data_IF_221956430501
#
_entry.id   IF_221956430501
#
_cell.length_a   1.000
_cell.length_b   1.000
_cell.length_c   1.000
_cell.angle_alpha   90.00
_cell.angle_beta   90.00
_cell.angle_gamma   90.00
#
_symmetry.space_group_name_H-M   'P 1'
#
loop_
_entity.id
_entity.type
_entity.pdbx_description
1 polymer ?
#
# COMPACT_ATOMS: atom_id res chain seq x y z
N UNK A 1 19.73 27.82 -37.84
CA UNK A 1 19.81 28.50 -36.47
C UNK A 1 20.22 27.19 -35.79
N UNK A 2 20.91 27.38 -34.80
CA UNK A 2 21.33 26.52 -33.79
C UNK A 2 20.76 26.51 -33.12
N UNK A 3 19.87 26.05 -32.28
CA UNK A 3 19.20 25.64 -31.12
C UNK A 3 19.74 26.14 -30.49
N UNK A 4 19.36 27.33 -29.37
CA UNK A 4 20.12 27.71 -28.14
C UNK A 4 20.30 26.91 -26.86
N UNK A 5 20.54 25.86 -26.44
CA UNK A 5 20.41 25.02 -25.36
C UNK A 5 20.54 25.62 -24.23
N UNK A 6 21.19 27.26 -24.18
CA UNK A 6 21.09 27.80 -22.92
C UNK A 6 19.18 28.33 -22.63
N UNK A 7 18.18 27.79 -23.43
CA UNK A 7 17.03 28.49 -23.25
C UNK A 7 16.53 27.20 -22.69
N UNK A 8 16.85 26.12 -22.65
CA UNK A 8 16.01 24.70 -21.99
C UNK A 8 15.49 25.17 -20.87
N UNK A 9 14.72 24.86 -20.37
CA UNK A 9 13.93 24.88 -18.67
C UNK A 9 15.15 24.20 -17.81
N UNK A 10 15.83 24.90 -17.19
CA UNK A 10 16.21 23.19 -16.32
C UNK A 10 15.77 22.99 -15.29
N UNK A 11 14.62 22.53 -15.42
CA UNK A 11 13.67 21.87 -14.48
C UNK A 11 14.99 21.35 -13.39
N UNK A 12 15.42 22.23 -12.18
CA UNK A 12 16.40 21.27 -10.96
C UNK A 12 15.71 20.42 -10.75
N UNK A 13 16.70 19.48 -9.71
CA UNK A 13 16.83 18.36 -9.24
C UNK A 13 15.48 17.86 -8.20
N UNK A 14 15.09 18.96 -7.79
CA UNK A 14 13.87 19.38 -6.85
C UNK A 14 12.64 19.23 -7.89
N UNK A 15 12.10 19.75 -9.25
CA UNK A 15 10.81 19.38 -9.63
C UNK A 15 11.16 18.17 -10.46
N UNK A 16 12.87 17.92 -10.45
CA UNK A 16 12.16 15.79 -11.02
C UNK A 16 11.79 15.31 -9.94
N UNK A 17 12.31 15.39 -9.08
CA UNK A 17 11.79 14.65 -7.39
C UNK A 17 10.63 14.80 -7.37
N UNK A 18 9.92 15.68 -7.44
CA UNK A 18 8.37 15.86 -6.83
C UNK A 18 7.87 15.18 -8.33
N UNK A 19 7.82 15.75 -9.59
CA UNK A 19 7.38 14.98 -10.42
C UNK A 19 7.30 13.45 -10.72
N UNK A 20 8.51 13.07 -10.07
CA UNK A 20 8.66 11.51 -9.95
C UNK A 20 7.65 10.85 -8.39
N UNK A 21 7.59 11.79 -8.09
CA UNK A 21 7.14 11.43 -6.15
C UNK A 21 5.64 11.23 -6.68
N UNK A 22 5.04 12.48 -7.41
CA UNK A 22 3.78 12.59 -7.68
C UNK A 22 3.20 11.04 -9.01
N UNK A 23 4.36 11.10 -9.91
CA UNK A 23 4.05 9.31 -10.43
C UNK A 23 4.09 8.22 -9.56
N UNK A 24 4.65 8.55 -8.72
CA UNK A 24 4.97 7.28 -7.63
C UNK A 24 3.58 7.00 -7.45
N UNK A 25 3.19 8.03 -6.98
CA UNK A 25 2.05 8.74 -5.71
C UNK A 25 1.03 8.00 -7.09
N UNK A 26 0.32 8.27 -8.06
CA UNK A 26 -0.51 7.79 -8.92
C UNK A 26 -0.74 6.41 -9.56
N UNK A 27 0.55 6.13 -9.33
CA UNK A 27 0.68 4.48 -10.03
C UNK A 27 0.57 3.71 -8.52
N UNK A 28 0.66 4.17 -7.27
CA UNK A 28 0.42 3.36 -6.08
C UNK A 28 -0.80 3.72 -5.85
N UNK A 29 -1.77 4.71 -6.10
CA UNK A 29 -3.23 4.92 -6.18
C UNK A 29 -3.76 4.07 -7.13
N UNK A 30 -3.36 4.10 -8.39
CA UNK A 30 -4.30 2.72 -9.27
C UNK A 30 -4.21 1.73 -9.30
N UNK A 31 -2.50 1.69 -8.65
CA UNK A 31 -2.82 -0.07 -8.30
C UNK A 31 -3.52 -0.60 -7.13
N UNK A 32 -3.74 0.43 -6.23
CA UNK A 32 -4.42 0.00 -4.69
C UNK A 32 -6.14 0.37 -4.97
N UNK A 33 -6.47 1.16 -5.89
CA UNK A 33 -7.56 1.93 -6.02
C UNK A 33 -8.64 0.93 -6.22
N UNK A 34 -8.64 0.01 -7.19
CA UNK A 34 -9.50 -0.64 -7.85
C UNK A 34 -9.74 -1.74 -7.47
N UNK A 35 -9.91 -2.02 -6.44
CA UNK A 35 -10.07 -3.54 -5.88
C UNK A 35 -8.93 -4.26 -5.83
N UNK A 36 -7.54 -3.90 -5.65
CA UNK A 36 -6.05 -4.46 -6.12
C UNK A 36 -5.63 -5.30 -4.96
N UNK A 37 -4.74 -5.85 -4.73
CA UNK A 37 -4.24 -6.07 -3.95
C UNK A 37 -4.80 -6.96 -2.64
N UNK A 38 -5.46 -5.45 -1.89
CA UNK A 38 -6.48 -6.06 -0.61
C UNK A 38 -7.45 -6.74 -0.84
N UNK A 39 -8.24 -6.20 -2.06
CA UNK A 39 -9.11 -6.93 -2.21
C UNK A 39 -8.89 -8.57 -2.36
N UNK A 40 -7.87 -8.83 -3.06
CA UNK A 40 -7.66 -10.05 -3.61
C UNK A 40 -7.25 -10.81 -2.65
N UNK A 41 -6.44 -10.29 -1.20
CA UNK A 41 -6.06 -10.88 -0.09
C UNK A 41 -7.38 -10.96 0.70
N UNK A 42 -8.35 -10.01 1.13
CA UNK A 42 -10.04 -10.13 1.71
C UNK A 42 -10.27 -10.89 1.07
N UNK A 43 -10.22 -11.94 -0.06
CA UNK A 43 -10.92 -12.95 -0.45
C UNK A 43 -11.01 -14.27 0.73
N UNK A 44 -9.63 -14.67 0.54
CA UNK A 44 -8.75 -15.92 1.33
C UNK A 44 -9.33 -15.28 3.25
N UNK A 45 -8.48 -14.12 3.61
CA UNK A 45 -8.20 -13.19 4.59
C UNK A 45 -9.10 -12.02 4.81
N UNK A 46 -10.20 -12.20 5.14
CA UNK A 46 -10.60 -10.93 5.46
C UNK A 46 -10.19 -9.69 6.61
N UNK A 47 -9.79 -10.32 7.43
CA UNK A 47 -8.64 -9.55 8.57
C UNK A 47 -7.23 -9.35 8.35
N UNK A 48 -7.19 -9.61 7.04
CA UNK A 48 -5.52 -9.35 7.00
C UNK A 48 -5.42 -7.80 7.08
N UNK A 49 -3.88 -7.08 6.94
CA UNK A 49 -3.91 -5.47 7.22
C UNK A 49 -2.58 -5.53 6.44
N UNK A 50 -1.99 -6.69 5.85
CA UNK A 50 -0.60 -6.44 5.28
C UNK A 50 -0.25 -7.72 4.73
N UNK A 51 0.19 -8.00 3.45
CA UNK A 51 1.21 -8.94 2.70
C UNK A 51 2.16 -8.63 3.01
N UNK A 52 3.08 -10.00 3.50
CA UNK A 52 4.22 -10.25 3.83
C UNK A 52 5.33 -11.03 2.94
N UNK A 53 6.25 -9.78 2.41
CA UNK A 53 7.35 -9.85 1.21
C UNK A 53 8.57 -10.43 1.52
N UNK A 54 9.32 -11.53 0.60
CA UNK A 54 10.39 -11.48 0.55
C UNK A 54 11.28 -10.81 -0.68
N UNK A 55 12.11 -9.57 -0.25
CA UNK A 55 12.43 -8.76 -1.48
C UNK A 55 13.68 -8.70 -1.39
N UNK A 56 14.20 -8.57 -2.78
CA UNK A 56 15.15 -8.56 -3.52
C UNK A 56 15.71 -7.34 -4.07
N UNK A 57 16.71 -6.56 -3.21
CA UNK A 57 17.08 -5.12 -3.58
C UNK A 57 18.15 -5.22 -4.33
N UNK A 58 18.31 -5.56 -5.78
CA UNK A 58 19.48 -5.16 -6.56
C UNK A 58 18.76 -3.76 -7.45
N UNK A 59 19.90 -3.73 -8.61
CA UNK A 59 19.41 -2.46 -9.71
C UNK A 59 17.76 -2.40 -10.28
N UNK A 60 17.03 -3.55 -9.95
CA UNK A 60 15.62 -3.50 -10.38
C UNK A 60 15.28 -4.81 -9.40
N UNK A 61 14.78 -3.87 -8.14
CA UNK A 61 13.88 -4.56 -6.76
C UNK A 61 13.06 -5.69 -7.52
N UNK A 62 12.96 -7.06 -6.75
CA UNK A 62 11.81 -8.07 -6.59
C UNK A 62 11.37 -7.89 -5.39
N UNK A 63 10.08 -8.85 -5.62
CA UNK A 63 9.35 -9.17 -4.14
C UNK A 63 8.66 -9.97 -4.91
N UNK A 64 8.65 -10.96 -3.53
CA UNK A 64 7.39 -12.22 -3.56
C UNK A 64 6.52 -12.30 -2.37
N UNK A 65 5.26 -12.82 -3.08
CA UNK A 65 4.36 -12.91 -1.54
C UNK A 65 4.90 -13.96 -0.52
N UNK A 66 5.11 -13.75 0.41
CA UNK A 66 5.06 -15.21 1.32
C UNK A 66 3.66 -15.70 2.00
N UNK A 67 3.04 -14.80 2.58
CA UNK A 67 2.49 -14.95 3.62
C UNK A 67 1.24 -12.99 3.77
N UNK A 68 0.16 -13.76 5.12
CA UNK A 68 0.00 -12.38 5.36
C UNK A 68 -0.55 -12.16 6.57
N UNK A 69 -0.26 -10.50 7.10
CA UNK A 69 -0.20 -10.45 8.50
C UNK A 69 -1.75 -9.70 9.01
N UNK A 70 -2.44 -10.41 9.63
CA UNK A 70 -3.91 -10.37 10.22
C UNK A 70 -4.02 -9.36 11.11
N UNK A 71 -5.03 -8.64 11.38
CA UNK A 71 -5.45 -7.41 12.68
C UNK A 71 -5.08 -7.96 14.12
N UNK A 72 -5.16 -9.03 14.20
CA UNK A 72 -4.61 -9.55 15.14
C UNK A 72 -3.18 -10.01 15.68
N UNK A 73 -2.26 -9.34 14.88
CA UNK A 73 -1.00 -9.82 14.74
C UNK A 73 -0.20 -10.90 14.52
N UNK A 74 -1.33 -11.31 14.43
CA UNK A 74 -0.34 -12.95 13.92
C UNK A 74 -0.57 -13.10 12.45
N UNK A 75 0.98 -13.80 12.09
CA UNK A 75 1.05 -14.20 10.71
C UNK A 75 0.64 -15.75 9.95
N UNK A 76 0.25 -15.76 8.91
CA UNK A 76 -0.22 -17.24 8.22
C UNK A 76 1.22 -16.89 7.23
N UNK A 77 2.33 -17.68 7.10
CA UNK A 77 2.91 -17.93 6.32
C UNK A 77 2.03 -18.97 5.08
N UNK A 78 2.47 -18.50 3.67
CA UNK A 78 1.67 -19.66 2.60
C UNK A 78 2.45 -20.48 1.77
N UNK A 79 2.63 -21.66 1.72
CA UNK A 79 3.19 -22.30 1.11
C UNK A 79 2.80 -22.97 -0.58
N UNK A 80 3.72 -22.80 -1.56
CA UNK A 80 2.87 -23.21 -2.46
C UNK A 80 2.28 -24.78 -2.41
N UNK A 81 2.21 -25.34 -1.63
CA UNK A 81 1.38 -26.45 -1.76
C UNK A 81 0.18 -26.18 -1.15
N UNK A 82 -0.26 -25.44 -0.41
CA UNK A 82 -1.46 -24.65 0.27
C UNK A 82 -1.90 -23.53 0.16
N UNK A 83 -1.40 -23.01 -1.17
CA UNK A 83 -1.55 -21.60 -1.68
C UNK A 83 -3.39 -21.84 -2.06
N UNK A 84 -3.58 -20.99 -1.95
CA UNK A 84 -5.07 -20.74 -2.23
C UNK A 84 -5.66 -19.95 -3.71
N UNK A 85 -6.30 -20.28 -4.69
CA UNK A 85 -6.58 -19.80 -5.73
C UNK A 85 -5.68 -18.58 -6.61
N UNK A 86 -6.17 -17.62 -5.68
CA UNK A 86 -5.32 -16.06 -5.93
C UNK A 86 -3.91 -16.20 -5.48
N UNK A 87 -3.87 -16.97 -5.03
CA UNK A 87 -2.02 -16.25 -4.34
C UNK A 87 -1.09 -16.43 -5.62
N UNK A 88 -1.52 -16.91 -6.66
CA UNK A 88 -0.83 -16.22 -8.05
C UNK A 88 -0.77 -15.27 -8.43
N UNK A 89 -2.20 -14.59 -8.21
CA UNK A 89 -2.55 -12.78 -9.08
C UNK A 89 -1.80 -12.08 -7.93
N UNK A 90 -1.99 -12.25 -6.79
CA UNK A 90 -1.59 -11.94 -4.93
C UNK A 90 0.30 -11.98 -5.78
N UNK A 91 0.80 -12.93 -5.92
CA UNK A 91 2.16 -12.89 -6.19
C UNK A 91 2.69 -11.77 -7.35
N UNK A 92 1.96 -12.05 -8.55
CA UNK A 92 2.02 -10.83 -9.64
C UNK A 92 2.08 -9.31 -8.68
N UNK A 93 0.74 -9.46 -8.21
CA UNK A 93 0.81 -7.71 -7.75
C UNK A 93 1.73 -7.48 -6.78
N UNK A 94 2.30 -8.51 -5.88
CA UNK A 94 3.86 -7.82 -5.11
C UNK A 94 4.45 -7.51 -6.25
N UNK A 95 5.16 -8.09 -7.21
CA UNK A 95 5.82 -8.24 -8.12
C UNK A 95 5.66 -6.93 -8.68
N UNK A 96 4.50 -6.42 -8.78
CA UNK A 96 4.18 -5.40 -9.79
C UNK A 96 4.49 -3.71 -8.57
N UNK A 97 4.28 -4.25 -7.43
CA UNK A 97 4.94 -3.16 -6.31
C UNK A 97 5.90 -3.07 -6.10
N UNK A 98 6.94 -4.01 -6.07
CA UNK A 98 8.28 -4.06 -6.05
C UNK A 98 9.15 -2.84 -6.34
N UNK A 99 8.43 -2.77 -7.67
CA UNK A 99 9.01 -1.47 -8.34
C UNK A 99 8.68 0.17 -7.94
N UNK A 100 7.72 -0.09 -7.24
CA UNK A 100 7.13 0.87 -6.83
C UNK A 100 7.41 1.84 -5.68
N UNK A 101 8.61 2.75 -5.72
CA UNK A 101 9.02 3.64 -4.60
C UNK A 101 7.58 3.81 -3.24
N UNK A 102 8.22 3.45 -2.14
CA UNK A 102 7.48 2.98 -0.63
C UNK A 102 6.39 2.13 -0.83
N UNK A 103 6.07 1.36 -1.90
CA UNK A 103 4.58 0.79 -1.62
C UNK A 103 5.33 -0.32 -0.78
N UNK A 104 6.57 -0.99 -0.57
CA UNK A 104 7.32 -2.02 0.46
C UNK A 104 7.65 -1.01 1.63
N UNK A 105 6.99 -1.63 2.97
CA UNK A 105 7.56 -1.15 3.93
C UNK A 105 8.26 -2.42 4.77
N UNK A 106 9.34 -1.46 5.44
CA UNK A 106 10.40 -2.20 6.06
C UNK A 106 9.82 -2.09 7.87
N UNK A 107 9.07 -3.63 8.29
CA UNK A 107 8.78 -3.60 9.57
C UNK A 107 9.61 -4.30 10.37
N UNK A 108 10.11 -3.62 11.75
CA UNK A 108 11.22 -4.86 12.52
C UNK A 108 10.72 -5.98 13.06
N UNK A 109 9.46 -6.00 13.28
CA UNK A 109 8.68 -7.75 13.92
C UNK A 109 8.44 -8.24 12.68
N UNK A 110 7.94 -8.10 11.71
CA UNK A 110 7.36 -8.95 10.49
C UNK A 110 8.20 -9.06 9.16
N UNK A 111 8.93 -7.78 8.96
CA UNK A 111 10.46 -8.00 7.84
C UNK A 111 9.13 -6.75 6.68
N UNK A 112 9.74 -7.29 5.53
CA UNK A 112 8.90 -6.07 4.76
C UNK A 112 7.45 -6.78 4.35
N UNK A 113 6.47 -5.48 4.40
CA UNK A 113 5.21 -5.42 3.84
C UNK A 113 4.98 -4.60 3.19
N UNK A 114 3.73 -4.95 2.96
CA UNK A 114 2.65 -4.02 1.86
C UNK A 114 1.56 -3.82 2.50
N UNK A 115 1.62 -2.87 3.24
CA UNK A 115 0.34 -2.11 4.50
C UNK A 115 -1.02 -2.40 3.40
N UNK A 116 -2.02 -2.68 4.26
CA UNK A 116 -3.32 -1.76 3.24
C UNK A 116 -3.64 -0.83 4.07
N UNK A 117 -4.33 0.28 3.16
CA UNK A 117 -5.04 1.53 3.71
C UNK A 117 -6.08 1.39 4.63
N UNK A 118 -5.89 1.44 5.93
CA UNK A 118 -6.69 1.09 7.16
C UNK A 118 -8.39 1.63 6.17
N UNK A 119 -8.92 0.29 6.60
CA UNK A 119 -10.46 1.03 5.99
C UNK A 119 -10.87 2.67 6.48
N UNK A 120 -11.50 3.56 6.06
CA UNK A 120 -11.29 5.06 6.76
C UNK A 120 -12.42 5.03 7.74
N UNK A 121 -11.71 4.98 9.36
CA UNK A 121 -12.52 4.90 10.08
C UNK A 121 -13.91 5.67 10.18
N UNK A 122 -14.79 4.76 10.47
CA UNK A 122 -16.17 5.25 10.13
C UNK A 122 -15.99 6.54 11.29
N UNK A 123 -15.89 7.80 10.52
CA UNK A 123 -15.93 9.26 11.54
C UNK A 123 -17.00 9.02 12.49
N UNK A 124 -16.75 9.04 13.70
CA UNK A 124 -17.20 8.83 14.97
C UNK A 124 -18.73 10.11 14.75
N UNK A 125 -19.83 9.22 14.77
CA UNK A 125 -20.50 9.96 14.62
C UNK A 125 -20.61 11.39 15.41
N UNK A 126 -20.75 12.63 15.35
CA UNK A 126 -21.11 13.42 16.56
C UNK A 126 -21.83 13.79 17.71
N UNK A 127 -21.07 13.67 19.01
CA UNK A 127 -21.79 12.69 20.36
C UNK A 127 -22.81 13.96 19.83
N UNK A 128 -24.31 13.92 19.84
CA UNK A 128 -25.18 14.66 20.07
C UNK A 128 -25.26 14.75 21.61
N UNK A 129 -24.98 15.72 22.38
CA UNK A 129 -24.99 16.45 23.65
C UNK A 129 -26.94 16.40 23.97
N UNK A 130 -27.26 15.47 23.91
CA UNK A 130 -28.52 15.69 24.79
C UNK A 130 -28.60 16.16 25.76
N UNK A 131 -28.84 17.50 25.88
CA UNK A 131 -29.32 18.78 26.62
C UNK A 131 -30.74 18.26 27.25
N UNK A 132 -30.93 17.59 28.58
CA UNK A 132 -31.65 17.18 29.37
C UNK A 132 -31.92 18.81 30.43
N UNK A 133 -32.58 19.71 29.34
CA UNK A 133 -32.95 20.61 30.68
C UNK A 133 -34.43 20.12 31.54
N UNK A 134 -34.36 19.24 32.75
CA UNK A 134 -35.00 19.04 33.59
C UNK A 134 -34.90 20.07 34.80
N UNK A 135 -36.38 20.87 34.83
CA UNK A 135 -37.22 21.13 36.37
C UNK A 135 -36.48 22.41 37.10
N UNK A 136 -36.95 23.49 37.38
CA UNK A 136 -36.87 24.63 38.20
C UNK A 136 -38.33 25.08 38.20
N UNK A 137 -39.25 24.90 39.27
CA UNK A 137 -40.42 25.42 39.53
C UNK A 137 -40.55 27.08 39.47
#
# INVERSE_FOLDING_TARGET
>A
MLFDLSMLPTADETDLGEALSAINGELRRRITSDGGLAALVHQTWPSAVAVLCDVVWEDYPTASAEGVLLADNRTIHVAPESAPPEWGEICDEVANLAAVDGAISDDYEHGYLIRFDPPPAAASAPVVAAVADAAGS
#
